data_IF_368798463664
#
_entry.id   IF_368798463664
#
_cell.length_a   1.000
_cell.length_b   1.000
_cell.length_c   1.000
_cell.angle_alpha   90.00
_cell.angle_beta   90.00
_cell.angle_gamma   90.00
#
_symmetry.space_group_name_H-M   'P 1'
#
loop_
_entity.id
_entity.type
_entity.pdbx_description
1 polymer ?
#
# COMPACT_ATOMS: atom_id res chain seq x y z
N UNK A 1 -14.89 -4.73 5.72
CA UNK A 1 -13.82 -5.49 5.77
C UNK A 1 -13.26 -6.43 4.56
N UNK A 2 -11.78 -5.99 4.70
CA UNK A 2 -10.96 -7.14 2.92
C UNK A 2 -10.71 -8.75 3.31
N UNK A 3 -11.39 -9.14 2.64
CA UNK A 3 -11.30 -10.48 2.32
C UNK A 3 -9.85 -11.08 1.30
N UNK A 4 -8.95 -11.79 1.86
CA UNK A 4 -8.19 -11.60 1.13
C UNK A 4 -8.14 -13.20 0.04
N UNK A 5 -9.04 -14.12 0.81
CA UNK A 5 -9.01 -16.01 0.41
C UNK A 5 -9.68 -15.73 -1.19
N UNK A 6 -10.53 -14.78 -1.55
CA UNK A 6 -11.34 -15.02 -2.81
C UNK A 6 -10.22 -13.73 -3.64
N UNK A 7 -9.33 -13.00 -3.57
CA UNK A 7 -8.72 -12.41 -4.34
C UNK A 7 -8.35 -13.15 -5.27
N UNK A 8 -8.25 -12.31 -6.23
CA UNK A 8 -7.27 -12.73 -7.81
C UNK A 8 -6.39 -11.76 -8.24
N UNK A 9 -4.57 -12.05 -8.13
CA UNK A 9 -4.16 -10.97 -8.78
C UNK A 9 -3.78 -11.17 -10.23
N UNK A 10 -4.60 -10.51 -10.96
CA UNK A 10 -4.79 -10.40 -12.26
C UNK A 10 -2.93 -10.22 -13.05
N UNK A 11 -2.40 -8.63 -12.25
CA UNK A 11 -1.93 -8.06 -13.10
C UNK A 11 -0.64 -7.61 -12.07
N UNK A 12 0.94 -8.06 -12.42
CA UNK A 12 1.67 -7.34 -11.38
C UNK A 12 3.19 -6.65 -12.55
N UNK A 13 3.50 -5.19 -12.07
CA UNK A 13 4.33 -4.43 -12.29
C UNK A 13 5.76 -4.38 -11.21
N UNK A 14 6.34 -4.80 -11.12
CA UNK A 14 7.71 -4.54 -10.53
C UNK A 14 8.60 -3.33 -10.81
N UNK A 15 8.85 -1.98 -10.23
CA UNK A 15 9.58 -0.79 -10.12
C UNK A 15 10.73 -1.18 -8.83
N UNK A 16 11.72 -0.24 -9.42
CA UNK A 16 12.96 -0.44 -8.16
C UNK A 16 12.95 1.60 -8.25
N UNK A 17 12.15 1.99 -6.86
CA UNK A 17 12.47 3.75 -6.84
C UNK A 17 13.21 3.98 -5.38
N UNK A 18 13.90 4.76 -5.91
CA UNK A 18 15.28 5.67 -5.37
C UNK A 18 14.88 6.59 -4.19
N UNK A 19 15.26 7.16 -3.31
CA UNK A 19 15.47 8.80 -3.13
C UNK A 19 16.35 9.53 -3.62
N UNK A 20 15.27 10.73 -4.28
CA UNK A 20 15.27 11.62 -5.17
C UNK A 20 16.36 12.95 -4.45
N UNK A 21 16.33 12.93 -3.32
CA UNK A 21 17.09 13.76 -2.53
C UNK A 21 18.40 12.89 -1.93
N UNK A 22 18.89 12.03 -2.68
CA UNK A 22 20.16 11.04 -2.51
C UNK A 22 20.56 10.87 -4.10
N UNK A 23 20.03 11.10 -5.45
CA UNK A 23 20.00 10.75 -6.19
C UNK A 23 20.30 9.71 -6.65
N UNK A 24 19.47 9.08 -5.96
CA UNK A 24 19.47 7.52 -6.61
C UNK A 24 18.58 6.71 -7.39
N UNK A 25 17.89 7.41 -8.03
CA UNK A 25 17.24 7.16 -9.00
C UNK A 25 16.08 6.07 -9.23
N UNK A 26 15.63 5.72 -10.54
CA UNK A 26 14.55 4.70 -10.87
C UNK A 26 14.76 4.12 -11.70
N UNK A 27 14.35 2.82 -11.64
CA UNK A 27 14.37 1.92 -12.55
C UNK A 27 13.16 0.92 -13.38
N UNK A 28 12.43 1.61 -14.28
CA UNK A 28 11.35 0.24 -14.80
C UNK A 28 11.50 -0.81 -15.24
N UNK A 29 10.93 -1.62 -14.60
CA UNK A 29 10.13 -3.22 -15.38
C UNK A 29 10.22 -2.49 -16.90
N UNK A 30 10.55 -3.54 -18.06
CA UNK A 30 9.88 -3.28 -19.41
C UNK A 30 8.72 -3.65 -19.96
N UNK A 31 8.36 -5.25 -18.85
CA UNK A 31 6.59 -5.54 -18.94
C UNK A 31 6.12 -6.22 -17.66
N UNK A 32 4.46 -6.47 -17.44
CA UNK A 32 4.19 -7.28 -16.41
C UNK A 32 4.90 -7.89 -16.31
N UNK A 33 5.20 -8.91 -15.00
CA UNK A 33 5.69 -9.92 -14.09
C UNK A 33 4.59 -11.14 -15.01
N UNK A 34 5.24 -12.45 -15.28
CA UNK A 34 4.29 -13.99 -15.42
C UNK A 34 4.09 -14.02 -13.98
N UNK A 35 3.47 -14.39 -13.24
CA UNK A 35 3.56 -15.10 -12.27
C UNK A 35 3.10 -16.64 -12.63
N UNK A 36 3.65 -17.35 -11.78
CA UNK A 36 2.80 -18.88 -11.66
C UNK A 36 2.29 -19.24 -10.38
N UNK A 37 1.34 -19.86 -10.04
CA UNK A 37 0.30 -19.85 -9.05
C UNK A 37 0.79 -19.90 -7.60
N UNK A 38 1.99 -20.49 -7.06
CA UNK A 38 2.54 -20.50 -6.24
C UNK A 38 3.36 -19.00 -5.60
N UNK A 39 3.49 -18.13 -6.85
CA UNK A 39 4.26 -17.27 -6.55
C UNK A 39 2.91 -15.92 -6.42
N UNK A 40 2.06 -16.75 -7.21
CA UNK A 40 0.83 -15.53 -6.93
C UNK A 40 0.45 -15.60 -5.48
N UNK A 41 -0.33 -16.89 -5.19
CA UNK A 41 -0.60 -17.45 -3.64
C UNK A 41 0.48 -16.28 -2.78
N UNK A 42 1.70 -16.12 -2.69
CA UNK A 42 3.07 -15.88 -1.80
C UNK A 42 2.41 -14.13 -2.04
N UNK A 43 2.36 -13.92 -2.61
CA UNK A 43 2.17 -12.08 -2.92
C UNK A 43 0.75 -11.72 -2.87
N UNK A 44 -0.17 -12.61 -2.76
CA UNK A 44 -1.44 -12.22 -2.49
C UNK A 44 -1.22 -11.98 -1.14
N UNK A 45 -0.60 -12.73 -0.24
CA UNK A 45 -0.78 -13.23 1.06
C UNK A 45 0.31 -11.78 1.89
N UNK A 46 0.97 -11.79 1.33
CA UNK A 46 2.66 -10.30 1.47
C UNK A 46 1.90 -9.00 1.37
N UNK A 47 0.79 -9.21 0.22
CA UNK A 47 0.05 -7.41 0.41
C UNK A 47 -1.05 -7.39 0.98
N UNK A 48 -1.67 -8.54 1.02
CA UNK A 48 -3.30 -8.44 1.83
C UNK A 48 -3.16 -8.80 3.10
N UNK A 49 -2.23 -9.37 3.70
CA UNK A 49 -2.13 -9.60 5.34
C UNK A 49 -1.91 -8.79 6.13
N UNK A 50 -1.29 -7.14 5.89
CA UNK A 50 -0.98 -6.66 7.09
C UNK A 50 -2.89 -5.37 6.78
N UNK A 51 -3.92 -5.55 5.95
CA UNK A 51 -4.96 -4.76 6.00
C UNK A 51 -6.15 -5.37 6.69
N UNK A 52 -5.63 -5.65 8.01
CA UNK A 52 -7.06 -6.35 8.98
C UNK A 52 -7.69 -5.48 9.55
N UNK A 53 -7.16 -3.72 9.49
CA UNK A 53 -8.05 -2.87 10.49
C UNK A 53 -9.00 -1.96 9.74
N UNK A 54 -9.81 -1.71 10.10
CA UNK A 54 -11.17 -1.05 9.56
C UNK A 54 -10.78 0.07 9.33
N UNK A 55 -9.50 1.04 8.91
CA UNK A 55 -9.25 2.23 8.59
C UNK A 55 -9.49 2.64 7.28
N UNK A 56 -9.93 3.08 6.67
CA UNK A 56 -10.37 3.55 5.22
C UNK A 56 -10.09 5.11 4.90
N UNK A 57 -9.73 5.76 3.92
CA UNK A 57 -9.68 6.88 3.73
C UNK A 57 -9.98 7.13 1.75
N UNK A 58 -10.29 8.53 1.42
CA UNK A 58 -10.14 8.76 0.55
C UNK A 58 -8.98 9.78 -0.20
N UNK A 59 -9.02 9.56 -1.50
CA UNK A 59 -8.13 10.60 -2.20
C UNK A 59 -8.11 11.89 -1.99
N UNK A 60 -7.49 12.92 -1.89
CA UNK A 60 -7.92 14.28 -1.91
C UNK A 60 -6.80 15.46 -2.44
N UNK A 61 -7.51 16.69 -2.46
CA UNK A 61 -6.52 17.46 -3.10
C UNK A 61 -7.41 19.10 -3.42
N UNK A 62 -6.63 19.66 -3.21
CA UNK A 62 -7.20 21.12 -2.08
C UNK A 62 -8.30 21.85 -3.23
N UNK A 63 -7.75 21.88 -4.67
CA UNK A 63 -7.83 22.55 -6.00
C UNK A 63 -9.35 21.38 -6.53
N UNK A 64 -8.80 20.35 -7.00
CA UNK A 64 -9.83 19.21 -7.63
C UNK A 64 -9.25 18.35 -7.30
N UNK A 65 -9.74 17.11 -7.24
CA UNK A 65 -9.75 15.23 -6.89
C UNK A 65 -8.51 14.79 -8.29
N UNK A 66 -9.48 15.31 -9.62
CA UNK A 66 -8.32 14.97 -10.86
C UNK A 66 -7.06 15.54 -10.31
N UNK A 67 -6.58 16.83 -9.72
CA UNK A 67 -4.74 16.77 -9.44
C UNK A 67 -4.49 16.44 -8.52
N UNK A 68 -5.00 15.02 -8.52
CA UNK A 68 -4.24 14.22 -6.99
C UNK A 68 -3.85 13.08 -8.11
N UNK A 69 -2.81 12.85 -8.45
CA UNK A 69 -1.73 11.99 -9.24
C UNK A 69 -2.05 10.48 -9.28
N UNK A 70 -1.93 9.85 -7.76
CA UNK A 70 -2.47 8.49 -7.63
C UNK A 70 -3.80 8.20 -8.16
N UNK A 71 -5.11 9.12 -7.57
CA UNK A 71 -6.14 9.32 -8.52
C UNK A 71 -6.47 9.09 -9.52
N UNK A 72 -5.79 9.86 -10.16
CA UNK A 72 -5.43 10.26 -11.37
C UNK A 72 -5.10 9.08 -12.53
N UNK A 73 -4.16 8.67 -12.24
CA UNK A 73 -3.61 6.85 -12.50
C UNK A 73 -4.27 5.87 -12.19
N UNK A 74 -4.83 5.94 -11.20
CA UNK A 74 -5.89 5.06 -10.83
C UNK A 74 -6.99 4.84 -11.47
N UNK A 75 -7.80 6.00 -11.58
CA UNK A 75 -8.91 6.18 -12.11
C UNK A 75 -8.23 5.71 -13.81
N UNK A 76 -7.35 6.13 -14.55
CA UNK A 76 -7.09 5.61 -15.57
C UNK A 76 -7.23 4.19 -15.82
N UNK A 77 -6.36 3.63 -15.42
CA UNK A 77 -6.30 1.97 -14.79
C UNK A 77 -7.59 1.43 -14.65
N UNK A 78 -8.00 1.96 -13.95
CA UNK A 78 -10.41 1.44 -13.85
C UNK A 78 -10.75 1.68 -14.95
N UNK A 79 -10.53 2.54 -15.77
CA UNK A 79 -11.61 3.07 -17.65
C UNK A 79 -10.72 2.11 -18.13
N UNK A 80 -9.63 2.29 -18.36
CA UNK A 80 -8.94 1.63 -19.25
C UNK A 80 -7.99 0.24 -18.56
N UNK A 81 -8.06 -0.98 -18.42
CA UNK A 81 -7.34 -2.32 -17.74
C UNK A 81 -6.10 -2.21 -18.89
N UNK A 82 -5.89 -1.90 -19.85
CA UNK A 82 -4.85 -1.90 -21.40
C UNK A 82 -3.84 -1.02 -20.77
N UNK A 83 -3.97 0.33 -19.80
CA UNK A 83 -3.32 1.33 -19.78
C UNK A 83 -2.53 1.02 -18.32
N UNK A 84 -2.52 -0.15 -17.43
CA UNK A 84 -2.16 -0.61 -16.67
C UNK A 84 -0.47 -0.17 -16.29
N UNK A 85 0.35 -0.45 -17.27
CA UNK A 85 1.72 -0.72 -17.52
C UNK A 85 1.97 0.87 -17.60
N UNK A 86 0.95 1.56 -18.53
CA UNK A 86 1.73 3.44 -18.51
C UNK A 86 1.70 3.82 -17.07
N UNK A 87 0.72 3.54 -16.43
CA UNK A 87 0.05 4.11 -15.01
C UNK A 87 1.39 3.50 -14.23
N UNK A 88 1.40 2.49 -13.77
CA UNK A 88 2.29 2.21 -13.11
C UNK A 88 3.89 2.35 -13.15
N UNK A 89 4.51 2.62 -14.18
CA UNK A 89 5.01 3.72 -14.72
C UNK A 89 5.24 5.49 -14.02
N UNK A 90 3.64 5.57 -14.61
CA UNK A 90 3.99 7.13 -13.88
C UNK A 90 3.60 7.30 -12.12
N UNK A 91 3.05 5.96 -11.96
CA UNK A 91 3.17 5.67 -10.35
C UNK A 91 4.55 5.92 -9.66
N UNK A 92 4.85 4.80 -10.71
CA UNK A 92 6.55 4.81 -9.58
C UNK A 92 7.15 5.83 -9.93
N UNK A 93 7.24 7.15 -11.18
CA UNK A 93 7.98 8.33 -11.29
C UNK A 93 7.35 9.25 -10.01
N UNK A 94 5.85 9.09 -10.36
CA UNK A 94 5.04 10.34 -8.89
C UNK A 94 5.77 9.91 -7.61
N UNK A 95 5.76 8.76 -7.21
CA UNK A 95 6.89 7.95 -6.10
C UNK A 95 8.05 8.50 -5.62
N UNK A 96 8.98 8.49 -6.85
CA UNK A 96 10.18 8.84 -6.77
C UNK A 96 10.61 10.21 -6.38
N UNK A 97 9.36 11.28 -7.48
CA UNK A 97 9.57 12.47 -6.83
C UNK A 97 9.11 13.25 -5.61
N UNK A 98 8.50 12.44 -5.23
CA UNK A 98 7.80 12.55 -2.94
C UNK A 98 8.99 12.20 -2.61
N UNK A 99 9.89 11.11 -3.04
CA UNK A 99 11.09 10.62 -2.08
C UNK A 99 12.05 11.62 -1.74
N UNK A 100 11.84 12.33 -0.92
CA UNK A 100 13.14 13.10 -1.00
C UNK A 100 13.54 12.77 0.38
N UNK A 101 12.69 12.66 1.45
CA UNK A 101 13.08 12.40 2.55
C UNK A 101 14.42 11.73 3.22
N UNK A 102 15.35 12.04 4.09
CA UNK A 102 16.85 11.31 4.26
C UNK A 102 16.10 9.89 4.59
N UNK A 103 15.11 9.34 5.73
CA UNK A 103 14.42 8.45 6.55
C UNK A 103 14.05 7.62 4.99
N UNK A 104 13.98 8.43 3.54
CA UNK A 104 13.12 7.04 2.57
C UNK A 104 14.24 6.09 2.00
N UNK A 105 14.58 5.06 1.99
CA UNK A 105 14.90 4.20 1.64
C UNK A 105 14.92 3.92 0.08
N UNK A 106 15.68 3.28 -0.88
CA UNK A 106 15.42 2.44 -1.74
C UNK A 106 15.17 1.29 -1.82
N UNK A 107 14.33 0.87 -2.85
CA UNK A 107 13.80 -0.32 -2.72
C UNK A 107 12.55 -0.66 -3.74
N UNK A 108 11.41 -2.00 -3.81
CA UNK A 108 10.96 -2.48 -5.17
C UNK A 108 9.51 -1.86 -4.54
N UNK A 109 9.30 -1.38 -5.54
CA UNK A 109 7.82 -0.74 -5.64
C UNK A 109 6.50 -1.96 -6.73
N UNK A 110 5.87 -2.49 -5.81
CA UNK A 110 5.10 -3.11 -7.15
C UNK A 110 3.74 -2.69 -7.11
N UNK A 111 3.21 -2.74 -7.90
CA UNK A 111 1.68 -2.23 -8.90
C UNK A 111 1.39 -3.29 -9.36
N UNK A 112 -0.17 -3.35 -8.37
CA UNK A 112 -0.77 -4.72 -8.46
C UNK A 112 -2.14 -4.62 -9.43
N UNK A 113 -3.27 -4.86 -9.92
CA UNK A 113 -4.26 -5.56 -10.28
C UNK A 113 -5.20 -6.31 -9.68
N UNK A 114 -5.77 -6.30 -8.92
CA UNK A 114 -6.72 -7.17 -8.37
C UNK A 114 -8.27 -7.01 -8.97
N UNK A 115 -8.65 -8.76 -9.25
CA UNK A 115 -10.17 -8.76 -9.42
C UNK A 115 -10.87 -9.20 -8.36
N UNK A 116 -12.26 -8.97 -8.47
CA UNK A 116 -13.32 -9.71 -7.06
C UNK A 116 -12.31 -9.83 -6.29
N UNK A 117 -11.62 -8.44 -5.43
CA UNK A 117 -11.67 -8.17 -3.96
C UNK A 117 -12.06 -7.98 -3.28
N UNK A 118 -12.65 -8.69 -2.42
CA UNK A 118 -13.89 -8.46 -1.39
C UNK A 118 -13.56 -7.15 -0.09
N UNK A 119 -14.74 -6.73 -0.34
CA UNK A 119 -14.75 -5.24 0.56
C UNK A 119 -15.69 -4.85 1.23
N UNK A 120 -16.35 -5.32 2.49
CA UNK A 120 -17.85 -5.22 3.27
C UNK A 120 -18.81 -6.07 2.50
N UNK A 121 -18.31 -7.06 1.78
CA UNK A 121 -18.98 -7.84 1.33
C UNK A 121 -19.69 -8.19 -0.20
N UNK A 122 -18.74 -7.07 -0.63
CA UNK A 122 -18.90 -6.59 -2.29
C UNK A 122 -17.50 -6.71 -2.53
N UNK A 123 -17.90 -7.60 -3.87
CA UNK A 123 -16.45 -8.19 -4.87
C UNK A 123 -16.36 -6.89 -5.72
N UNK A 124 -14.93 -6.28 -5.56
CA UNK A 124 -14.25 -5.47 -6.31
C UNK A 124 -13.36 -5.71 -7.00
N UNK A 125 -12.99 -4.36 -8.48
CA UNK A 125 -11.73 -4.38 -8.77
C UNK A 125 -10.90 -3.79 -7.49
N UNK A 126 -8.86 -3.82 -8.13
CA UNK A 126 -8.38 -3.36 -6.92
C UNK A 126 -7.28 -3.09 -7.23
N UNK A 127 -6.71 -1.56 -6.92
CA UNK A 127 -5.51 -1.62 -7.65
C UNK A 127 -4.40 -1.57 -6.18
N UNK A 128 -3.39 -2.08 -5.87
CA UNK A 128 -2.25 -2.44 -4.78
C UNK A 128 -1.34 -1.64 -4.96
N UNK A 129 -0.43 -1.34 -4.28
CA UNK A 129 0.67 0.30 -4.66
C UNK A 129 1.32 -0.18 -3.40
N UNK A 130 2.35 -1.58 -3.37
CA UNK A 130 3.10 -2.02 -2.33
C UNK A 130 5.01 -1.30 -2.51
N UNK A 131 5.34 -1.25 -1.56
CA UNK A 131 7.07 -0.55 -1.13
C UNK A 131 7.69 -1.74 -0.47
N UNK A 132 8.38 -1.74 -0.60
CA UNK A 132 9.29 -2.97 0.19
C UNK A 132 10.86 -1.99 0.38
N UNK A 133 11.53 -1.15 1.41
CA UNK A 133 12.66 -0.96 1.94
C UNK A 133 13.40 -1.73 2.69
N UNK A 134 13.15 -2.82 2.86
CA UNK A 134 14.06 -3.29 4.02
C UNK A 134 13.75 -5.09 3.84
N UNK A 135 15.18 -4.91 3.96
CA UNK A 135 15.73 -6.79 3.50
C UNK A 135 16.30 -7.79 4.24
N UNK A 136 15.92 -8.48 4.80
CA UNK A 136 16.50 -9.79 5.60
C UNK A 136 17.13 -10.85 5.09
N UNK A 137 18.54 -11.70 5.93
CA UNK A 137 19.05 -12.19 5.45
C UNK A 137 18.74 -13.47 5.60
N UNK A 138 18.61 -14.41 4.40
CA UNK A 138 18.17 -15.32 5.59
C UNK A 138 19.07 -16.72 4.99
N UNK A 139 19.47 -17.63 5.73
CA UNK A 139 20.71 -18.79 5.39
C UNK A 139 19.51 -19.98 4.71
N UNK A 140 20.21 -20.37 3.72
CA UNK A 140 19.93 -21.57 3.02
C UNK A 140 21.21 -22.62 2.92
N UNK A 141 20.16 -23.81 3.74
CA UNK A 141 21.25 -24.77 3.83
C UNK A 141 20.81 -25.86 3.06
N UNK A 142 21.63 -26.63 1.99
CA UNK A 142 21.30 -27.84 1.39
C UNK A 142 22.64 -28.42 1.65
N UNK A 143 21.85 -29.90 1.49
CA UNK A 143 23.07 -30.81 1.23
C UNK A 143 23.74 -30.99 -0.35
N UNK A 144 25.38 -31.20 0.13
CA UNK A 144 26.15 -31.36 -1.14
C UNK A 144 26.91 -32.58 -0.93
N UNK A 145 26.86 -33.75 -1.80
CA UNK A 145 27.15 -34.82 -1.07
C UNK A 145 26.93 -35.18 0.16
N UNK A 146 27.83 -35.75 1.14
CA UNK A 146 27.37 -36.10 2.09
C UNK A 146 27.61 -34.97 3.09
N UNK A 147 27.74 -33.74 2.90
CA UNK A 147 27.98 -32.57 3.74
C UNK A 147 26.82 -31.85 3.63
N UNK A 148 27.05 -30.79 4.66
CA UNK A 148 25.92 -29.72 4.44
C UNK A 148 26.88 -28.52 3.77
N UNK A 149 26.42 -27.65 3.29
CA UNK A 149 26.58 -26.06 2.31
C UNK A 149 25.89 -25.14 3.36
N UNK A 150 26.05 -23.96 3.29
CA UNK A 150 25.65 -22.78 3.73
C UNK A 150 25.77 -21.80 3.15
N UNK A 151 24.29 -20.97 2.59
CA UNK A 151 24.86 -20.20 1.66
C UNK A 151 24.04 -18.87 2.46
N UNK A 152 24.34 -17.45 2.30
CA UNK A 152 23.20 -16.77 2.85
C UNK A 152 22.78 -15.74 1.24
N UNK A 153 21.27 -15.10 1.61
CA UNK A 153 20.55 -14.58 0.38
C UNK A 153 19.91 -13.30 1.17
N UNK A 154 19.97 -12.01 0.91
CA UNK A 154 19.09 -11.03 1.28
C UNK A 154 18.46 -10.83 0.47
N UNK A 155 16.46 -10.95 1.21
CA UNK A 155 15.36 -11.37 0.73
C UNK A 155 14.04 -10.71 1.35
N UNK A 156 13.43 -10.02 0.54
CA UNK A 156 12.39 -9.53 1.02
C UNK A 156 11.76 -10.63 2.10
N UNK A 157 11.06 -10.40 3.52
CA UNK A 157 10.48 -10.74 3.96
C UNK A 157 8.90 -10.72 3.86
N UNK A 158 8.00 -11.73 3.54
CA UNK A 158 6.63 -12.34 2.89
C UNK A 158 5.64 -12.07 4.07
N UNK A 159 6.44 -11.73 5.29
CA UNK A 159 5.18 -11.49 6.20
C UNK A 159 5.27 -10.32 6.85
N UNK A 160 6.04 -9.49 5.97
CA UNK A 160 6.87 -7.95 7.08
C UNK A 160 6.50 -7.06 5.90
N UNK A 161 5.10 -6.12 5.50
CA UNK A 161 4.98 -5.50 4.58
C UNK A 161 5.67 -4.24 4.95
N UNK A 162 6.57 -3.21 4.11
CA UNK A 162 6.79 -1.92 4.88
C UNK A 162 6.09 -0.80 4.39
N UNK A 163 5.29 -0.94 3.53
CA UNK A 163 4.30 0.37 2.83
C UNK A 163 3.15 -0.06 2.35
N UNK A 164 1.98 -0.09 1.97
CA UNK A 164 1.29 -0.56 1.39
C UNK A 164 -0.06 0.40 1.20
N UNK A 165 -1.03 0.23 0.00
CA UNK A 165 -1.92 1.07 -0.05
C UNK A 165 -2.51 0.25 -0.96
N UNK A 166 -4.36 0.24 -1.15
CA UNK A 166 -5.25 -0.99 -1.92
C UNK A 166 -6.16 0.58 -2.13
N UNK A 167 -6.57 0.44 -3.39
CA UNK A 167 -7.29 1.50 -3.82
C UNK A 167 -8.69 0.55 -4.77
N UNK A 168 -9.99 0.74 -4.07
CA UNK A 168 -10.91 -0.14 -4.52
C UNK A 168 -11.89 0.60 -5.13
N UNK A 169 -12.41 0.16 -6.70
CA UNK A 169 -12.78 0.79 -7.37
C UNK A 169 -14.25 1.26 -7.09
N UNK A 170 -14.46 2.05 -5.75
CA UNK A 170 -15.43 2.63 -5.73
C UNK A 170 -15.69 3.75 -4.98
N UNK A 171 -16.47 4.18 -5.27
CA UNK A 171 -17.32 5.59 -4.54
C UNK A 171 -15.91 6.62 -5.54
N UNK A 172 -15.70 6.64 -6.61
CA UNK A 172 -15.01 7.46 -7.19
C UNK A 172 -14.87 9.06 -7.58
N UNK A 173 -16.00 9.44 -7.22
CA UNK A 173 -16.47 10.88 -7.01
C UNK A 173 -16.15 11.54 -5.53
N UNK A 174 -15.91 10.26 -4.35
CA UNK A 174 -15.32 10.92 -3.20
C UNK A 174 -13.91 10.50 -3.31
N UNK A 175 -13.25 10.18 -3.93
CA UNK A 175 -11.43 9.84 -3.81
C UNK A 175 -11.29 8.35 -3.88
N UNK A 176 -12.09 7.83 -4.30
CA UNK A 176 -12.37 6.07 -3.77
C UNK A 176 -11.81 5.75 -2.24
N UNK A 177 -12.50 4.32 -2.13
CA UNK A 177 -12.19 3.89 -0.98
C UNK A 177 -10.62 3.60 -0.82
N UNK A 178 -9.85 4.34 0.11
CA UNK A 178 -8.25 3.57 0.16
C UNK A 178 -8.45 2.69 1.75
N UNK A 179 -7.51 1.94 1.11
CA UNK A 179 -6.83 1.15 2.66
C UNK A 179 -5.31 1.77 2.53
N UNK A 180 -4.95 2.04 3.53
CA UNK A 180 -3.22 2.04 3.43
C UNK A 180 -2.84 1.68 5.10
N UNK A 181 -1.72 1.39 4.74
CA UNK A 181 -0.35 0.50 5.59
C UNK A 181 0.88 1.57 5.52
N UNK A 182 1.50 1.93 7.08
CA UNK A 182 2.89 2.05 6.95
C UNK A 182 3.78 1.82 7.96
N UNK A 183 4.54 0.59 8.43
CA UNK A 183 4.80 0.12 9.01
C UNK A 183 6.15 0.34 9.90
N UNK A 184 6.76 1.64 9.03
CA UNK A 184 7.85 2.07 9.30
C UNK A 184 7.98 3.32 9.88
N UNK A 185 6.80 3.94 9.65
CA UNK A 185 6.77 5.87 10.30
C UNK A 185 5.37 5.53 11.49
N UNK A 186 6.11 4.53 12.43
CA UNK A 186 5.77 4.84 14.35
C UNK A 186 6.00 6.21 14.50
N UNK A 187 5.63 6.78 14.30
CA UNK A 187 6.13 8.76 14.83
C UNK A 187 5.74 9.75 13.32
N UNK A 188 5.94 10.90 14.39
CA UNK A 188 5.37 11.71 13.24
C UNK A 188 6.54 12.33 11.85
N UNK A 189 7.90 11.25 11.54
CA UNK A 189 8.99 11.17 11.14
C UNK A 189 8.67 11.26 9.36
N UNK A 190 7.58 10.73 8.79
CA UNK A 190 7.82 10.38 7.56
C UNK A 190 6.42 10.50 7.25
N UNK A 191 5.62 11.15 7.00
CA UNK A 191 4.64 11.13 6.37
C UNK A 191 4.28 11.28 5.00
N UNK A 192 5.46 11.05 4.23
CA UNK A 192 5.47 11.32 2.56
C UNK A 192 5.02 10.11 1.79
N UNK A 193 4.45 9.31 2.85
CA UNK A 193 3.49 7.75 1.92
C UNK A 193 1.94 8.43 1.91
N UNK A 194 1.25 8.80 3.36
CA UNK A 194 0.14 9.53 3.15
C UNK A 194 -0.04 10.34 2.79
N UNK A 195 0.85 11.70 2.77
CA UNK A 195 0.87 13.45 2.26
C UNK A 195 1.49 13.64 1.44
N UNK A 196 2.08 13.25 1.29
CA UNK A 196 2.97 13.39 -0.37
C UNK A 196 2.50 12.68 -1.34
N UNK A 197 2.96 11.36 -1.12
CA UNK A 197 2.67 10.43 -2.52
C UNK A 197 1.20 10.05 -2.50
N UNK A 198 0.46 9.99 -1.32
CA UNK A 198 -0.94 9.08 -1.47
C UNK A 198 -2.08 10.55 -1.30
N UNK A 199 -1.54 11.35 -0.79
CA UNK A 199 -2.62 12.29 -0.04
C UNK A 199 -4.16 12.19 -0.16
N UNK A 200 -3.88 11.36 0.86
CA UNK A 200 -5.10 10.69 1.41
C UNK A 200 -5.77 11.39 2.57
N UNK A 201 -7.02 11.58 2.82
CA UNK A 201 -7.71 11.72 4.09
C UNK A 201 -8.75 10.75 4.65
N UNK A 202 -9.17 10.84 6.06
CA UNK A 202 -9.86 9.75 6.98
C UNK A 202 -11.42 10.18 6.35
N UNK A 203 -11.71 8.52 5.68
CA UNK A 203 -13.20 8.94 4.64
C UNK A 203 -14.12 9.40 5.53
N UNK A 204 -15.00 10.14 5.26
CA UNK A 204 -16.02 10.34 6.37
C UNK A 204 -17.30 9.75 6.14
N UNK A 205 -17.06 8.48 6.89
CA UNK A 205 -18.47 7.48 7.43
C UNK A 205 -19.37 8.05 8.76
N UNK A 206 -20.23 7.27 8.69
CA UNK A 206 -20.99 7.32 9.91
C UNK A 206 -20.26 6.29 11.03
N UNK A 207 -19.32 5.66 10.46
CA UNK A 207 -18.43 4.61 11.69
C UNK A 207 -17.42 6.27 12.57
N UNK A 208 -17.03 6.93 11.80
CA UNK A 208 -15.94 8.09 12.11
C UNK A 208 -16.44 8.76 12.71
N UNK A 209 -17.91 9.41 12.55
CA UNK A 209 -18.75 9.94 13.44
C UNK A 209 -19.06 9.34 14.82
N UNK A 210 -19.33 7.80 14.87
CA UNK A 210 -19.60 7.46 16.39
C UNK A 210 -18.19 7.15 17.09
N UNK A 211 -17.05 7.16 16.39
CA UNK A 211 -15.87 6.91 16.83
C UNK A 211 -15.27 8.37 17.76
N UNK A 212 -15.35 9.52 16.88
CA UNK A 212 -15.07 10.61 17.27
C UNK A 212 -16.01 10.57 18.33
N UNK A 213 -17.28 10.64 18.33
CA UNK A 213 -18.53 11.17 19.41
C UNK A 213 -18.46 10.41 20.30
N UNK A 214 -17.95 8.69 20.06
CA UNK A 214 -17.63 7.61 21.57
C UNK A 214 -16.34 8.15 22.39
N UNK A 215 -15.33 8.56 21.43
CA UNK A 215 -14.01 9.03 22.40
C UNK A 215 -14.41 10.49 23.18
N UNK A 216 -14.94 11.48 22.41
CA UNK A 216 -15.70 12.40 23.16
C UNK A 216 -16.34 12.18 24.10
N UNK A 217 -17.19 11.70 24.21
CA UNK A 217 -18.32 11.33 25.66
C UNK A 217 -17.13 10.29 26.47
N UNK A 218 -16.28 9.66 25.94
CA UNK A 218 -14.98 8.96 26.94
C UNK A 218 -14.30 10.05 27.60
N UNK A 219 -13.89 10.77 27.09
CA UNK A 219 -12.93 12.22 27.45
C UNK A 219 -13.62 12.63 28.36
N UNK A 220 -14.91 13.20 28.26
CA UNK A 220 -15.78 13.66 29.10
C UNK A 220 -16.04 13.12 30.58
N UNK A 221 -16.41 12.16 30.44
CA UNK A 221 -16.73 11.15 31.34
C UNK A 221 -14.88 10.72 32.08
N UNK A 222 -13.97 10.83 31.51
CA UNK A 222 -12.37 10.22 32.21
C UNK A 222 -12.27 11.75 32.93
N UNK A 223 -12.59 13.00 32.15
CA UNK A 223 -11.87 14.33 32.74
C UNK A 223 -12.65 15.25 33.57
N UNK A 224 -13.91 14.70 33.82
CA UNK A 224 -15.22 15.60 34.73
C UNK A 224 -15.71 14.60 35.55
N UNK A 225 -15.71 13.45 35.94
CA UNK A 225 -16.07 12.94 36.91
C UNK A 225 -15.00 12.46 38.16
N UNK A 226 -13.80 13.19 38.12
CA UNK A 226 -13.17 13.01 39.46
C UNK A 226 -13.29 14.43 40.19
N UNK A 227 -13.40 15.29 39.57
CA UNK A 227 -14.23 16.17 40.25
C UNK A 227 -15.59 16.22 41.08
N UNK A 228 -16.02 15.13 41.77
CA UNK A 228 -17.62 15.14 42.08
C UNK A 228 -17.80 14.26 42.83
N UNK A 229 -16.91 13.47 43.62
CA UNK A 229 -17.36 12.67 44.80
C UNK A 229 -16.41 12.61 45.72
#
# INVERSE_FOLDING_TARGET
MIISESANLHRLVIHKTGNKGKEEGIKFSKSPVQLNETIRDLLIRYFLSPFKQQEYFNFYHDADLSLNEVFHFSAAIFDDPGSFYLNSVNLANHLYECSSHPKVKPGELYISYFQNLELDGQALDAIGIFKSESKETFLKVYPDGDNFTIEHEDGININKLDKGCLIFNSERENGFVVASVDNLSKGSDALYWMDDFLKVRQRNDQFFQTSQTLTLCRNFVTEKLPETF
#
